data_IF_866922750717
#
_entry.id   IF_866922750717
#
_cell.length_a   1.000
_cell.length_b   1.000
_cell.length_c   1.000
_cell.angle_alpha   90.00
_cell.angle_beta   90.00
_cell.angle_gamma   90.00
#
_symmetry.space_group_name_H-M   'P 1'
#
loop_
_entity.id
_entity.type
_entity.pdbx_description
1 polymer ?
#
# COMPACT_ATOMS: atom_id res chain seq x y z
N UNK A 1 -10.39 -9.19 -19.46
CA UNK A 1 -10.21 -10.01 -18.13
C UNK A 1 -8.90 -10.67 -18.02
N UNK A 2 -8.04 -10.60 -19.21
CA UNK A 2 -6.61 -11.09 -18.63
C UNK A 2 -5.87 -9.85 -18.41
N UNK A 3 -6.21 -8.61 -18.64
CA UNK A 3 -5.25 -7.06 -17.75
C UNK A 3 -5.64 -7.16 -16.52
N UNK A 4 -6.85 -7.29 -15.97
CA UNK A 4 -7.15 -7.16 -15.31
C UNK A 4 -6.78 -8.10 -13.89
N UNK A 5 -6.63 -9.49 -14.36
CA UNK A 5 -5.87 -10.65 -13.07
C UNK A 5 -4.47 -10.05 -13.24
N UNK A 6 -3.97 -9.62 -14.67
CA UNK A 6 -2.46 -9.38 -14.15
C UNK A 6 -2.15 -7.82 -13.45
N UNK A 7 -3.06 -6.68 -13.63
CA UNK A 7 -3.20 -5.86 -13.04
C UNK A 7 -3.37 -6.04 -11.00
N UNK A 8 -4.38 -6.88 -10.85
CA UNK A 8 -4.43 -7.61 -9.83
C UNK A 8 -3.13 -8.30 -9.01
N UNK A 9 -2.37 -8.91 -10.01
CA UNK A 9 -1.26 -10.01 -9.32
C UNK A 9 -0.13 -8.88 -9.19
N UNK A 10 -0.04 -8.00 -9.71
CA UNK A 10 0.66 -7.01 -9.72
C UNK A 10 0.13 -6.07 -8.68
N UNK A 11 -0.39 -6.01 -8.56
CA UNK A 11 -0.77 -5.10 -6.99
C UNK A 11 -0.67 -5.84 -5.78
N UNK A 12 -0.85 -7.38 -5.57
CA UNK A 12 -0.59 -8.15 -4.61
C UNK A 12 0.46 -8.21 -4.51
N UNK A 13 1.47 -8.41 -5.37
CA UNK A 13 3.37 -8.44 -5.49
C UNK A 13 4.07 -7.15 -4.73
N UNK A 14 3.05 -5.92 -5.15
CA UNK A 14 3.39 -4.71 -4.64
C UNK A 14 3.61 -4.21 -3.37
N UNK A 15 1.80 -4.88 -3.02
CA UNK A 15 1.40 -4.74 -1.39
C UNK A 15 2.59 -5.59 -0.85
N UNK A 16 3.02 -6.57 -0.88
CA UNK A 16 4.11 -7.62 -0.62
C UNK A 16 5.63 -7.04 -0.23
N UNK A 17 5.93 -6.28 -1.17
CA UNK A 17 7.12 -5.15 -1.33
C UNK A 17 7.15 -3.91 -0.62
N UNK A 18 5.81 -3.39 -0.68
CA UNK A 18 5.79 -2.04 0.83
C UNK A 18 5.56 -2.68 1.80
N UNK A 19 5.12 -3.74 2.21
CA UNK A 19 5.20 -4.42 3.88
C UNK A 19 6.50 -4.67 4.00
N UNK A 20 7.34 -6.13 3.09
CA UNK A 20 8.98 -5.40 3.12
C UNK A 20 9.50 -4.56 3.48
N UNK A 21 8.96 -3.09 3.12
CA UNK A 21 10.45 -2.40 3.34
C UNK A 21 9.80 -1.91 5.21
N UNK A 22 7.78 -1.66 5.65
CA UNK A 22 7.46 -1.57 6.56
C UNK A 22 8.26 -2.27 7.68
N UNK A 23 8.40 -3.49 7.67
CA UNK A 23 8.85 -4.53 8.52
C UNK A 23 10.22 -4.04 8.37
N UNK A 24 11.19 -4.42 7.61
CA UNK A 24 12.62 -3.90 7.83
C UNK A 24 12.96 -2.81 8.45
N UNK A 25 11.95 -1.74 7.64
CA UNK A 25 12.57 -0.43 8.43
C UNK A 25 12.75 -0.05 10.03
N UNK A 26 10.75 -0.72 10.37
CA UNK A 26 10.83 -0.55 11.52
C UNK A 26 11.84 -1.69 12.49
N UNK A 27 12.62 -3.03 11.80
CA UNK A 27 13.63 -3.53 12.71
C UNK A 27 14.85 -3.09 13.06
N UNK A 28 15.20 -2.14 11.92
CA UNK A 28 16.66 -1.28 11.25
C UNK A 28 16.14 -0.36 12.43
N UNK A 29 15.51 0.50 13.04
CA UNK A 29 15.26 1.82 13.63
C UNK A 29 15.31 1.27 15.31
N UNK A 30 14.99 -0.22 15.63
CA UNK A 30 14.66 -0.93 16.92
C UNK A 30 16.20 -1.49 17.10
N UNK A 31 16.97 -1.71 16.23
CA UNK A 31 17.86 -2.40 16.71
C UNK A 31 18.67 -2.22 15.16
N UNK A 32 19.73 -1.37 15.33
CA UNK A 32 20.12 -0.82 14.18
C UNK A 32 21.88 -1.52 13.98
N UNK A 33 22.23 -2.07 14.89
CA UNK A 33 23.44 -2.99 15.04
C UNK A 33 23.64 -4.40 15.21
N UNK A 34 22.18 -5.61 14.25
CA UNK A 34 21.90 -6.09 14.39
C UNK A 34 22.62 -6.66 12.72
N UNK A 35 22.52 -7.81 12.43
CA UNK A 35 22.96 -8.46 10.70
C UNK A 35 21.71 -7.98 10.04
N UNK A 36 21.84 -6.88 9.21
CA UNK A 36 21.18 -6.07 8.79
C UNK A 36 20.56 -7.03 7.38
N UNK A 37 22.00 -7.76 6.59
CA UNK A 37 22.14 -8.52 5.35
C UNK A 37 21.21 -9.23 5.60
N UNK A 38 21.36 -10.14 6.57
CA UNK A 38 20.65 -11.44 7.06
C UNK A 38 19.14 -11.21 7.00
N UNK A 39 18.44 -9.87 7.96
CA UNK A 39 17.56 -9.85 8.40
C UNK A 39 16.81 -9.09 7.08
N UNK A 40 16.89 -8.61 5.88
CA UNK A 40 16.59 -7.87 5.10
C UNK A 40 15.94 -9.02 3.79
N UNK A 41 16.71 -10.22 3.54
CA UNK A 41 16.55 -11.64 2.98
C UNK A 41 15.55 -12.34 3.67
N UNK A 42 16.20 -12.62 5.05
CA UNK A 42 14.58 -13.34 5.54
C UNK A 42 13.63 -12.61 5.29
N UNK A 43 12.96 -10.84 5.91
CA UNK A 43 11.71 -10.64 5.76
C UNK A 43 11.74 -10.25 4.32
N UNK A 44 12.42 -10.58 2.65
CA UNK A 44 12.39 -10.51 1.77
C UNK A 44 11.62 -12.19 1.35
N UNK A 45 12.03 -13.14 1.95
CA UNK A 45 11.79 -14.35 2.03
C UNK A 45 10.26 -15.16 1.98
N UNK A 46 10.03 -14.38 3.43
CA UNK A 46 9.10 -14.51 4.12
C UNK A 46 7.66 -13.37 3.42
N UNK A 47 8.24 -12.60 3.56
CA UNK A 47 6.82 -11.41 3.17
C UNK A 47 6.41 -11.48 1.50
N UNK A 48 7.83 -11.60 0.41
CA UNK A 48 7.57 -11.70 -1.21
C UNK A 48 7.68 -13.51 -1.48
N UNK A 49 8.23 -14.01 -0.38
CA UNK A 49 8.55 -15.94 -1.36
C UNK A 49 9.74 -15.57 -2.46
N UNK A 50 10.48 -14.53 -2.09
CA UNK A 50 12.08 -14.37 -3.04
C UNK A 50 13.15 -15.25 -2.61
N UNK A 51 13.36 -15.98 -3.29
CA UNK A 51 14.55 -16.98 -2.92
C UNK A 51 16.00 -15.57 -2.56
N UNK A 52 16.82 -15.64 -1.79
CA UNK A 52 17.89 -14.84 -1.82
C UNK A 52 19.24 -15.01 -3.16
N UNK A 53 19.95 -14.53 -3.27
CA UNK A 53 21.03 -15.02 -4.05
C UNK A 53 22.08 -15.62 -2.73
N UNK A 54 22.14 -16.76 -4.21
CA UNK A 54 23.40 -17.79 -3.08
C UNK A 54 24.85 -17.23 -3.08
N UNK A 55 25.34 -17.00 -1.44
CA UNK A 55 26.90 -17.00 -1.18
C UNK A 55 26.36 -15.33 -1.06
N UNK A 56 25.92 -14.81 -1.28
CA UNK A 56 25.84 -13.16 -0.89
C UNK A 56 25.36 -12.71 0.14
N UNK A 57 26.54 -11.97 0.74
CA UNK A 57 26.18 -10.94 2.21
C UNK A 57 26.43 -9.76 1.54
N UNK A 58 25.56 -8.87 1.11
CA UNK A 58 25.73 -7.22 0.89
C UNK A 58 24.37 -6.72 1.44
N UNK A 59 25.45 -5.42 1.45
CA UNK A 59 23.60 -4.51 2.12
C UNK A 59 22.72 -4.12 1.30
N UNK A 60 22.13 -5.48 0.24
CA UNK A 60 21.23 -5.02 -0.98
C UNK A 60 20.18 -3.78 -0.35
N UNK A 61 19.56 -3.78 0.61
CA UNK A 61 18.45 -3.31 1.30
C UNK A 61 18.81 -1.42 1.32
N UNK A 62 20.47 -1.27 1.51
CA UNK A 62 20.91 0.01 1.53
C UNK A 62 20.66 1.24 0.00
N UNK A 63 20.67 0.16 -0.82
CA UNK A 63 20.38 0.77 -2.43
C UNK A 63 19.40 1.06 -2.62
N UNK A 64 18.47 0.87 -1.32
CA UNK A 64 16.87 1.55 -1.73
C UNK A 64 16.74 3.26 -0.69
N UNK A 65 16.95 4.43 -1.73
CA UNK A 65 17.14 5.50 -1.15
C UNK A 65 15.98 5.89 -0.06
N UNK A 66 15.05 4.92 -0.18
CA UNK A 66 13.91 5.29 0.86
C UNK A 66 14.21 5.48 2.41
N UNK A 67 15.17 4.32 2.22
CA UNK A 67 15.92 4.27 3.80
C UNK A 67 16.90 5.64 4.26
N UNK A 68 17.44 6.27 3.31
CA UNK A 68 18.11 7.06 3.79
C UNK A 68 17.46 8.50 3.51
N UNK A 69 17.22 8.76 2.26
CA UNK A 69 16.71 10.16 2.32
C UNK A 69 15.01 10.99 2.42
N UNK A 70 14.22 9.56 2.40
CA UNK A 70 12.88 9.69 2.86
C UNK A 70 12.78 8.17 3.72
N UNK A 71 12.97 8.41 4.99
CA UNK A 71 12.84 7.95 6.20
C UNK A 71 11.26 7.46 6.39
N UNK A 72 10.76 6.48 7.35
CA UNK A 72 9.59 6.63 7.51
C UNK A 72 8.62 6.87 6.34
N UNK A 73 8.67 6.78 5.04
CA UNK A 73 7.87 7.23 4.24
C UNK A 73 7.14 5.93 3.34
N UNK A 74 7.47 5.10 3.39
CA UNK A 74 7.50 3.79 2.33
C UNK A 74 5.60 2.98 2.70
N UNK A 75 5.42 3.10 4.02
CA UNK A 75 4.28 2.91 4.58
C UNK A 75 3.36 3.81 3.89
N UNK A 76 3.14 5.53 3.48
CA UNK A 76 2.42 5.97 2.63
C UNK A 76 2.07 5.43 1.15
N UNK A 77 3.00 4.14 0.43
CA UNK A 77 2.11 3.49 -0.88
C UNK A 77 1.26 2.95 -0.50
N UNK A 78 1.38 1.80 0.25
CA UNK A 78 0.29 1.02 0.73
C UNK A 78 -0.78 1.42 1.59
N UNK A 79 -0.69 2.61 2.47
CA UNK A 79 -1.90 3.29 2.60
C UNK A 79 -2.35 4.21 1.69
N UNK A 80 -1.77 4.60 0.64
CA UNK A 80 -2.74 5.47 -0.15
C UNK A 80 -3.47 3.97 -1.56
N UNK A 81 -3.24 2.68 -1.19
CA UNK A 81 -3.72 1.92 -2.03
C UNK A 81 -4.48 1.30 -1.44
N UNK A 82 -4.69 1.33 -0.27
CA UNK A 82 -5.80 1.11 0.63
C UNK A 82 -7.17 1.94 0.16
N UNK A 83 -6.78 3.49 0.54
CA UNK A 83 -7.60 4.43 0.59
C UNK A 83 -7.97 4.55 -0.29
N UNK A 84 -7.48 4.40 -1.95
CA UNK A 84 -7.98 4.38 -2.88
C UNK A 84 -8.95 3.28 -2.96
N UNK A 85 -8.55 1.74 -2.91
CA UNK A 85 -9.77 0.83 -2.93
C UNK A 85 -11.01 1.20 -2.12
N UNK A 86 -11.13 1.79 -0.84
CA UNK A 86 -12.24 2.07 -0.02
C UNK A 86 -12.95 3.24 -0.55
N UNK A 87 -12.24 4.07 -0.96
CA UNK A 87 -12.93 5.13 -1.63
C UNK A 87 -13.90 4.58 -3.32
N UNK A 88 -13.05 4.22 -3.82
CA UNK A 88 -13.26 3.32 -5.04
C UNK A 88 -14.96 2.48 -4.35
N UNK A 89 -14.78 1.90 -3.48
CA UNK A 89 -15.69 0.85 -3.44
C UNK A 89 -17.04 1.69 -2.67
N UNK A 90 -16.47 3.08 -1.82
CA UNK A 90 -17.36 3.99 -1.51
C UNK A 90 -18.44 4.45 -2.72
N UNK A 91 -17.78 4.73 -3.47
CA UNK A 91 -18.13 5.70 -5.10
C UNK A 91 -19.28 4.76 -5.41
N UNK A 92 -18.54 3.45 -6.01
CA UNK A 92 -19.43 2.32 -6.54
C UNK A 92 -21.05 1.82 -5.62
N UNK A 93 -20.42 2.04 -4.67
CA UNK A 93 -22.00 1.51 -3.37
C UNK A 93 -23.30 2.53 -3.18
N UNK A 94 -22.49 3.99 -3.63
CA UNK A 94 -23.08 5.54 -3.01
C UNK A 94 -23.95 6.12 -4.41
N UNK A 95 -22.80 6.47 -4.38
CA UNK A 95 -22.83 7.02 -6.13
C UNK A 95 -23.56 6.85 -6.98
N UNK A 96 -22.79 6.04 -8.26
CA UNK A 96 -22.39 5.35 -9.37
C UNK A 96 -21.60 3.73 -9.39
N UNK A 97 -22.19 3.22 -9.96
CA UNK A 97 -21.48 1.92 -10.19
C UNK A 97 -20.32 1.95 -11.51
N UNK A 98 -20.25 3.40 -12.09
CA UNK A 98 -19.27 3.63 -13.27
C UNK A 98 -18.49 4.81 -12.24
N UNK A 99 -17.58 4.69 -12.14
CA UNK A 99 -16.48 5.28 -11.38
C UNK A 99 -16.19 6.80 -12.25
N UNK A 100 -16.27 6.79 -13.30
CA UNK A 100 -16.10 7.60 -14.42
C UNK A 100 -17.25 8.76 -14.40
N UNK A 101 -17.52 9.32 -13.69
CA UNK A 101 -19.17 9.89 -13.30
C UNK A 101 -18.48 11.40 -12.92
N UNK A 102 -19.68 12.75 -13.29
CA UNK A 102 -19.15 13.98 -12.98
C UNK A 102 -19.62 13.59 -11.23
N UNK A 103 -20.76 13.30 -10.69
CA UNK A 103 -20.76 13.48 -9.26
C UNK A 103 -19.59 12.34 -8.41
N UNK A 104 -19.16 11.54 -9.32
CA UNK A 104 -17.98 11.17 -8.20
C UNK A 104 -16.61 11.90 -8.05
N UNK A 105 -16.38 12.33 -9.58
CA UNK A 105 -15.56 13.87 -9.17
C UNK A 105 -15.60 14.76 -8.61
N UNK A 106 -16.72 15.46 -8.46
CA UNK A 106 -17.13 16.25 -7.75
C UNK A 106 -17.23 15.62 -5.77
N UNK A 107 -17.57 14.78 -5.48
CA UNK A 107 -17.07 13.80 -4.57
C UNK A 107 -15.31 14.11 -3.87
N UNK A 108 -14.59 13.80 -4.81
CA UNK A 108 -13.56 13.52 -4.93
C UNK A 108 -12.83 14.83 -4.37
N UNK A 109 -13.45 15.29 -5.27
CA UNK A 109 -12.47 17.10 -5.26
C UNK A 109 -13.03 18.07 -4.03
N UNK A 110 -14.21 17.47 -3.90
CA UNK A 110 -15.16 18.70 -2.47
C UNK A 110 -14.91 17.98 -1.13
N UNK A 111 -14.67 16.31 -1.20
CA UNK A 111 -14.71 15.89 0.20
C UNK A 111 -13.34 15.34 0.40
N UNK A 112 -12.69 14.88 -0.18
CA UNK A 112 -11.47 14.39 -0.34
C UNK A 112 -10.17 15.41 -0.62
N UNK A 113 -10.05 15.74 -1.79
CA UNK A 113 -8.77 16.77 -2.19
C UNK A 113 -8.93 17.90 -1.57
N UNK A 114 -9.91 19.20 -1.79
CA UNK A 114 -10.37 20.26 -0.84
C UNK A 114 -9.85 20.55 0.26
N UNK A 115 -9.85 19.53 1.55
CA UNK A 115 -9.66 19.64 2.68
C UNK A 115 -7.97 19.71 2.95
N UNK A 116 -7.32 18.98 1.56
CA UNK A 116 -5.78 18.40 2.00
C UNK A 116 -5.14 18.57 3.22
N UNK A 117 -4.60 18.79 3.68
CA UNK A 117 -4.10 18.46 5.34
C UNK A 117 -4.52 18.83 6.33
N UNK A 118 -6.02 19.29 6.53
CA UNK A 118 -6.90 19.69 7.32
C UNK A 118 -6.96 18.59 8.55
N UNK A 119 -7.26 17.31 7.76
CA UNK A 119 -7.32 16.07 8.70
C UNK A 119 -6.51 15.45 8.79
N UNK A 120 -5.70 14.26 10.01
CA UNK A 120 -5.11 12.93 9.56
C UNK A 120 -6.04 12.17 8.73
N UNK A 121 -5.06 11.58 8.00
CA UNK A 121 -5.52 10.90 7.15
C UNK A 121 -6.65 9.61 7.30
N UNK A 122 -6.68 9.17 8.21
CA UNK A 122 -7.63 8.23 8.87
C UNK A 122 -9.12 8.77 9.04
N UNK A 123 -8.52 10.13 9.90
CA UNK A 123 -9.98 11.08 10.01
C UNK A 123 -10.69 11.46 9.01
N UNK A 124 -9.53 11.87 7.49
CA UNK A 124 -10.23 12.22 6.47
C UNK A 124 -10.86 10.97 5.36
N UNK A 125 -10.15 10.09 5.63
CA UNK A 125 -10.87 8.59 4.92
C UNK A 125 -12.34 8.36 5.52
N UNK A 126 -12.53 8.48 6.57
CA UNK A 126 -13.71 8.42 7.39
C UNK A 126 -14.93 9.21 7.46
N UNK A 127 -14.39 10.32 7.56
CA UNK A 127 -15.09 11.50 6.70
C UNK A 127 -15.88 11.20 5.14
N UNK A 128 -15.18 10.94 4.11
CA UNK A 128 -15.81 10.57 3.33
C UNK A 128 -16.88 9.38 3.25
N UNK A 129 -15.80 8.37 3.42
CA UNK A 129 -16.40 7.05 3.53
C UNK A 129 -17.45 6.48 4.53
N UNK A 130 -17.58 7.25 5.93
CA UNK A 130 -17.92 6.44 6.88
C UNK A 130 -17.34 6.06 8.14
N UNK A 131 -16.40 5.29 7.94
CA UNK A 131 -15.76 4.20 8.47
C UNK A 131 -13.86 4.65 8.16
N UNK A 132 -13.15 4.23 9.22
CA UNK A 132 -11.68 4.37 9.25
C UNK A 132 -11.06 3.72 7.83
N UNK A 133 -9.70 3.55 7.75
CA UNK A 133 -8.97 3.02 7.06
C UNK A 133 -9.53 1.70 7.27
N UNK A 134 -10.05 0.59 6.01
CA UNK A 134 -10.12 -0.71 6.03
C UNK A 134 -9.70 -1.55 5.24
N UNK A 135 -8.89 -2.44 5.12
CA UNK A 135 -7.92 -3.02 4.45
C UNK A 135 -8.82 -3.88 3.62
N UNK A 136 -9.73 -4.72 4.51
CA UNK A 136 -10.60 -5.23 3.56
C UNK A 136 -11.45 -5.50 2.66
N UNK A 137 -11.75 -3.66 1.84
CA UNK A 137 -11.80 -3.01 0.81
C UNK A 137 -11.14 -3.39 -0.86
N UNK A 138 -9.12 -3.41 -0.41
CA UNK A 138 -7.93 -4.01 -0.80
C UNK A 138 -8.19 -5.29 -1.27
N UNK A 139 -8.70 -6.03 0.27
CA UNK A 139 -8.54 -7.38 -0.36
C UNK A 139 -9.34 -8.11 -1.14
N UNK A 140 -11.27 -7.58 -0.93
CA UNK A 140 -11.99 -7.18 -1.94
C UNK A 140 -11.73 -7.28 -3.15
N UNK A 141 -11.00 -6.02 -3.58
CA UNK A 141 -10.82 -5.66 -5.24
C UNK A 141 -9.47 -6.35 -5.98
N UNK A 142 -8.11 -6.77 -5.10
CA UNK A 142 -7.46 -7.79 -5.53
C UNK A 142 -7.52 -9.37 -5.32
N UNK A 143 -8.05 -9.60 -4.27
CA UNK A 143 -8.36 -11.07 -4.42
C UNK A 143 -9.25 -11.80 -4.69
N UNK A 144 -10.49 -11.53 -5.11
CA UNK A 144 -11.74 -12.00 -5.84
C UNK A 144 -11.06 -12.68 -7.12
N UNK A 145 -11.72 -14.18 -7.18
CA UNK A 145 -11.78 -14.40 -8.59
C UNK A 145 -12.66 -13.99 -9.34
N UNK A 146 -12.24 -13.24 -10.37
CA UNK A 146 -13.26 -12.66 -11.23
C UNK A 146 -14.15 -13.64 -11.69
N UNK A 147 -15.87 -14.04 -10.98
CA UNK A 147 -16.45 -14.75 -11.49
C UNK A 147 -16.37 -15.26 -13.34
#
# INVERSE_FOLDING_TARGET
>A
PELAKFQQAQMLIQARWMITFVFFEKELYENPDQDLNTLWWKIVSEVQLVTPPENRNQPDWAAKIHFTLAPVYYQNYLLGELMAAQLLRHIETTISPDFFTKEAGELLIEQFFKPGALYNWNEKIRRVTGEKLNPAYFVELNCKSSK
#
